data_IF_169081944748
#
_entry.id   IF_169081944748
#
_cell.length_a   1.000
_cell.length_b   1.000
_cell.length_c   1.000
_cell.angle_alpha   90.00
_cell.angle_beta   90.00
_cell.angle_gamma   90.00
#
_symmetry.space_group_name_H-M   'P 1'
#
loop_
_entity.id
_entity.type
_entity.pdbx_description
1 polymer ?
#
# COMPACT_ATOMS: atom_id res chain seq x y z
N UNK A 1 10.12 16.49 14.38
CA UNK A 1 10.55 16.93 15.46
C UNK A 1 10.01 17.25 17.04
N UNK A 2 11.13 16.83 18.12
CA UNK A 2 10.39 16.45 19.55
C UNK A 2 10.31 17.67 20.03
N UNK A 3 8.93 17.64 20.73
CA UNK A 3 8.92 19.01 21.60
C UNK A 3 8.04 18.41 22.62
N UNK A 4 8.10 19.05 23.57
CA UNK A 4 7.13 18.52 25.04
C UNK A 4 5.74 18.21 24.82
N UNK A 5 5.40 17.26 25.66
CA UNK A 5 3.52 16.50 24.94
C UNK A 5 2.50 17.59 25.36
N UNK A 6 3.37 18.66 26.45
CA UNK A 6 1.99 19.56 26.74
C UNK A 6 1.53 20.36 25.87
N UNK A 7 3.16 20.71 24.91
CA UNK A 7 3.38 21.83 24.02
C UNK A 7 2.35 20.93 22.55
N UNK A 8 2.50 19.71 22.27
CA UNK A 8 1.64 19.40 21.16
C UNK A 8 0.76 19.38 21.37
N UNK A 9 -0.27 19.21 22.71
CA UNK A 9 -1.91 19.17 23.15
C UNK A 9 -2.21 20.44 22.93
N UNK A 10 -1.32 21.26 23.51
CA UNK A 10 -1.84 22.76 23.68
C UNK A 10 -2.32 23.07 21.78
N UNK A 11 -0.65 23.11 21.24
CA UNK A 11 -1.22 23.29 19.50
C UNK A 11 -2.07 22.60 18.96
N UNK A 12 -2.25 21.34 19.34
CA UNK A 12 -3.46 20.65 18.56
C UNK A 12 -4.88 21.24 19.07
N UNK A 13 -5.24 21.12 20.39
CA UNK A 13 -6.53 21.12 20.74
C UNK A 13 -6.81 22.97 19.99
N UNK A 14 -5.67 23.88 20.46
CA UNK A 14 -5.76 24.98 19.76
C UNK A 14 -6.05 25.78 17.88
N UNK A 15 -5.79 24.42 17.59
CA UNK A 15 -6.02 24.12 15.84
C UNK A 15 -4.09 24.87 15.41
N UNK A 16 -3.50 25.21 16.13
CA UNK A 16 -2.08 25.28 15.02
C UNK A 16 -1.78 24.42 14.25
N UNK A 17 -1.99 23.49 14.05
CA UNK A 17 -2.05 22.40 13.19
C UNK A 17 -3.06 21.69 11.88
N UNK A 18 -4.05 22.75 11.63
CA UNK A 18 -5.22 22.78 11.23
C UNK A 18 -4.79 22.54 9.67
N UNK A 19 -4.16 23.72 9.37
CA UNK A 19 -3.75 23.54 7.53
C UNK A 19 -2.79 22.75 7.42
N UNK A 20 -1.98 22.33 8.04
CA UNK A 20 -1.00 20.83 7.95
C UNK A 20 -1.90 20.21 8.20
N UNK A 21 -3.21 19.49 9.21
CA UNK A 21 -3.47 18.42 9.04
C UNK A 21 -4.92 18.39 7.81
N UNK A 22 -4.89 19.11 7.25
CA UNK A 22 -6.43 19.73 6.19
C UNK A 22 -5.65 19.25 4.92
N UNK A 23 -4.33 19.53 4.86
CA UNK A 23 -3.35 19.38 3.52
C UNK A 23 -3.20 17.80 3.79
N UNK A 24 -2.71 17.15 4.23
CA UNK A 24 -1.66 16.08 5.18
C UNK A 24 -3.32 15.10 4.52
N UNK A 25 -4.40 15.02 5.18
CA UNK A 25 -5.92 14.44 5.12
C UNK A 25 -6.78 14.78 4.10
N UNK A 26 -6.36 15.65 3.05
CA UNK A 26 -7.23 16.08 1.95
C UNK A 26 -8.66 16.41 2.24
N UNK A 27 -8.94 17.29 3.71
CA UNK A 27 -10.27 17.43 4.09
C UNK A 27 -10.35 18.61 4.84
N UNK A 28 -12.03 19.05 4.91
CA UNK A 28 -12.20 20.17 5.03
C UNK A 28 -12.01 20.77 6.39
N UNK A 29 -11.52 22.24 6.32
CA UNK A 29 -11.00 22.34 7.70
C UNK A 29 -11.82 22.11 8.97
N UNK A 30 -13.32 22.04 9.04
CA UNK A 30 -14.08 21.75 9.71
C UNK A 30 -14.23 20.67 10.26
N UNK A 31 -13.32 19.11 9.38
CA UNK A 31 -12.59 17.68 9.60
C UNK A 31 -11.51 17.99 10.22
N UNK A 32 -10.74 18.79 10.56
CA UNK A 32 -9.27 18.60 11.34
C UNK A 32 -9.19 18.48 12.65
N UNK A 33 -10.13 19.01 13.76
CA UNK A 33 -10.47 18.96 15.03
C UNK A 33 -10.20 17.00 15.34
N UNK A 34 -11.02 16.55 13.99
CA UNK A 34 -11.05 15.29 14.67
C UNK A 34 -9.76 14.13 14.01
N UNK A 35 -8.78 15.21 13.43
CA UNK A 35 -7.44 14.68 13.03
C UNK A 35 -6.83 14.55 14.16
N UNK A 36 -7.16 15.97 14.64
CA UNK A 36 -6.43 16.51 16.19
C UNK A 36 -6.10 15.71 16.96
N UNK A 37 -7.50 15.18 17.07
CA UNK A 37 -7.45 14.34 18.38
C UNK A 37 -6.98 13.03 18.09
N UNK A 38 -7.00 12.43 17.12
CA UNK A 38 -6.18 11.21 17.09
C UNK A 38 -4.92 11.41 17.17
N UNK A 39 -4.11 12.53 17.27
CA UNK A 39 -2.56 12.49 17.46
C UNK A 39 -3.05 13.17 19.27
N UNK A 40 -3.99 13.18 19.79
CA UNK A 40 -3.75 13.48 21.07
C UNK A 40 -4.14 12.08 21.80
N UNK A 41 -4.64 11.53 20.95
CA UNK A 41 -4.79 10.26 21.58
C UNK A 41 -3.81 9.13 21.90
N UNK A 42 -2.49 9.25 20.60
CA UNK A 42 -1.49 8.70 20.77
C UNK A 42 -0.70 9.33 21.37
N UNK A 43 -0.43 10.39 21.80
CA UNK A 43 0.60 10.64 23.10
C UNK A 43 -0.05 10.45 24.46
N UNK A 44 -1.54 10.53 24.76
CA UNK A 44 -2.26 9.58 26.03
C UNK A 44 -1.62 7.92 25.92
N UNK A 45 -2.00 7.58 24.53
CA UNK A 45 -1.38 6.11 25.11
C UNK A 45 0.27 5.86 25.40
N UNK A 46 0.62 6.91 24.45
CA UNK A 46 2.57 6.48 24.47
C UNK A 46 2.59 6.95 26.17
N UNK A 47 1.97 8.10 26.85
CA UNK A 47 2.25 8.23 28.28
C UNK A 47 1.69 7.04 29.35
N UNK A 48 0.27 6.50 28.82
CA UNK A 48 -0.60 5.18 29.60
C UNK A 48 0.47 3.59 29.52
N UNK A 49 1.08 3.74 28.63
CA UNK A 49 1.69 2.66 27.96
C UNK A 49 3.05 2.31 28.75
N UNK A 50 4.04 3.31 28.74
CA UNK A 50 4.89 3.82 28.56
C UNK A 50 5.81 4.78 30.32
N UNK A 51 4.86 5.22 30.67
CA UNK A 51 4.65 6.02 31.37
C UNK A 51 5.22 7.50 31.06
N UNK A 52 5.41 8.58 32.17
CA UNK A 52 5.46 10.14 31.38
C UNK A 52 6.98 10.42 30.30
N UNK A 53 6.57 10.98 29.77
CA UNK A 53 7.51 11.51 28.75
C UNK A 53 7.39 12.62 28.15
N UNK A 54 9.37 13.81 28.63
CA UNK A 54 9.17 14.76 28.46
C UNK A 54 8.86 15.35 27.44
N UNK A 55 9.02 14.73 26.27
CA UNK A 55 9.27 15.08 24.99
C UNK A 55 8.70 14.06 23.87
N UNK A 56 7.98 14.06 22.49
CA UNK A 56 7.42 13.38 21.94
C UNK A 56 7.49 13.74 20.40
N UNK A 57 7.79 13.21 19.41
CA UNK A 57 7.73 13.19 17.96
C UNK A 57 6.60 12.88 17.33
N UNK A 58 5.49 13.44 16.81
CA UNK A 58 3.83 13.04 16.05
C UNK A 58 4.64 12.53 14.38
N UNK A 59 4.12 11.45 14.35
CA UNK A 59 4.61 10.62 12.71
C UNK A 59 2.95 9.87 12.18
N UNK A 60 3.15 10.02 10.85
CA UNK A 60 2.38 9.22 10.34
C UNK A 60 2.73 8.72 8.45
N UNK A 61 2.24 7.99 8.41
CA UNK A 61 2.14 6.86 6.89
C UNK A 61 1.06 5.97 6.78
N UNK A 62 0.88 6.57 5.38
CA UNK A 62 -0.61 6.26 4.92
C UNK A 62 -0.39 5.25 4.21
N UNK A 63 -1.62 4.32 4.21
CA UNK A 63 -1.78 3.40 2.90
C UNK A 63 -1.93 3.36 1.96
N UNK A 64 -2.21 2.93 1.09
CA UNK A 64 -1.83 2.69 -0.55
C UNK A 64 -3.29 2.19 -1.32
N UNK A 65 -3.41 3.04 -2.79
CA UNK A 65 -4.10 2.06 -3.55
C UNK A 65 -3.11 1.66 -4.74
N UNK A 66 -3.17 0.45 -5.48
CA UNK A 66 -2.81 0.34 -7.14
C UNK A 66 -3.93 0.75 -7.71
N UNK A 67 -3.64 1.28 -8.74
CA UNK A 67 -4.14 2.46 -9.69
C UNK A 67 -4.16 1.38 -11.19
N UNK A 68 -2.91 1.18 -11.50
CA UNK A 68 -2.96 -0.02 -12.73
C UNK A 68 -1.24 -0.98 -12.71
N UNK A 69 -1.36 -1.72 -13.08
CA UNK A 69 -0.19 -2.67 -12.85
C UNK A 69 -0.29 -3.69 -12.38
N UNK A 70 -1.56 -4.34 -12.50
CA UNK A 70 -1.69 -5.75 -11.67
C UNK A 70 -0.97 -6.89 -11.48
N UNK A 71 0.00 -6.74 -10.87
CA UNK A 71 1.06 -8.02 -10.47
C UNK A 71 2.46 -7.80 -11.59
N UNK A 72 2.30 -6.39 -12.14
CA UNK A 72 3.51 -6.84 -13.09
C UNK A 72 4.63 -6.11 -12.11
N UNK A 73 4.92 -5.60 -11.48
CA UNK A 73 6.11 -5.50 -10.62
C UNK A 73 7.12 -7.20 -10.12
N UNK A 74 5.80 -8.10 -10.08
CA UNK A 74 6.55 -9.37 -9.83
C UNK A 74 7.15 -9.72 -11.42
N UNK A 75 7.30 -8.87 -12.32
CA UNK A 75 7.56 -9.54 -13.44
C UNK A 75 8.79 -8.16 -14.37
N UNK A 76 9.29 -7.01 -13.71
CA UNK A 76 9.83 -5.91 -13.56
C UNK A 76 9.31 -5.54 -14.23
N UNK A 77 7.76 -5.01 -14.39
CA UNK A 77 7.04 -3.80 -15.07
C UNK A 77 6.86 -2.84 -14.86
N UNK A 78 5.63 -1.92 -14.73
CA UNK A 78 5.42 -0.63 -14.65
C UNK A 78 4.21 -0.80 -13.60
N UNK A 79 3.97 -0.29 -12.92
CA UNK A 79 3.04 0.16 -11.85
C UNK A 79 2.31 1.79 -11.79
N UNK A 80 1.28 1.70 -11.28
CA UNK A 80 0.78 3.01 -10.69
C UNK A 80 -0.38 2.66 -9.61
N UNK A 81 0.29 3.61 -9.07
CA UNK A 81 -0.34 3.41 -7.26
C UNK A 81 0.02 5.01 -6.97
N UNK A 82 -0.84 5.15 -5.46
CA UNK A 82 -1.13 6.85 -4.86
C UNK A 82 -1.31 6.02 -3.37
N UNK A 83 -1.12 6.81 -2.45
CA UNK A 83 -0.94 6.74 -1.40
C UNK A 83 -2.24 7.61 -0.89
N UNK A 84 -2.93 6.98 -0.14
CA UNK A 84 -4.46 7.33 0.29
C UNK A 84 -4.16 8.19 1.88
N UNK A 85 -5.44 8.52 1.94
CA UNK A 85 -6.17 9.61 3.40
C UNK A 85 -6.04 8.72 4.50
N UNK A 86 -6.04 7.67 4.51
CA UNK A 86 -6.45 6.48 5.75
C UNK A 86 -4.65 6.18 6.30
N UNK A 87 -4.28 5.82 7.36
CA UNK A 87 -2.93 6.08 7.87
C UNK A 87 -2.98 5.42 8.75
N UNK A 88 -1.63 4.99 9.46
CA UNK A 88 -0.60 5.10 10.84
C UNK A 88 -0.28 6.18 11.30
N UNK A 89 -0.80 6.52 12.32
CA UNK A 89 0.04 7.53 13.14
C UNK A 89 0.71 7.10 14.15
N UNK A 90 1.67 8.06 14.38
CA UNK A 90 2.18 7.49 15.96
C UNK A 90 2.99 8.84 17.13
N UNK A 91 2.64 8.04 18.59
CA UNK A 91 3.54 9.28 18.86
C UNK A 91 5.21 8.40 19.45
N UNK A 92 6.40 8.85 19.54
CA UNK A 92 7.51 8.45 20.03
C UNK A 92 7.90 9.05 20.95
N UNK A 93 8.41 8.78 21.65
CA UNK A 93 9.84 9.27 23.18
C UNK A 93 10.56 8.57 22.92
N UNK A 94 11.41 8.99 23.25
CA UNK A 94 12.81 8.79 24.19
C UNK A 94 12.71 7.73 25.54
N UNK A 95 13.71 6.67 25.89
CA UNK A 95 13.91 5.92 26.73
C UNK A 95 15.21 5.71 27.17
N UNK A 96 15.30 5.22 28.48
CA UNK A 96 16.97 4.85 28.95
C UNK A 96 17.06 3.49 28.78
N UNK A 97 16.55 2.76 28.20
CA UNK A 97 16.48 1.04 28.20
C UNK A 97 17.53 0.69 27.31
N UNK A 98 17.89 1.19 26.75
CA UNK A 98 18.76 0.82 24.96
C UNK A 98 17.48 -0.31 24.26
N UNK A 99 16.33 0.07 24.37
CA UNK A 99 15.32 -0.90 23.55
C UNK A 99 14.05 0.09 23.04
N UNK A 100 14.03 -0.37 21.67
CA UNK A 100 12.87 -0.59 20.67
C UNK A 100 11.68 -1.08 20.93
N UNK A 101 10.78 0.03 22.05
CA UNK A 101 9.57 -0.86 22.21
C UNK A 101 8.50 -0.23 21.76
N UNK A 102 7.53 -1.33 20.79
CA UNK A 102 6.35 -0.81 20.27
C UNK A 102 4.89 -1.14 20.83
N UNK A 103 4.41 -0.35 20.97
CA UNK A 103 2.85 -0.94 21.33
C UNK A 103 1.89 -0.50 20.05
N UNK A 104 1.25 -1.18 19.61
CA UNK A 104 0.18 -1.12 18.05
C UNK A 104 -0.69 -0.99 18.90
N UNK A 105 -1.83 -0.05 18.80
CA UNK A 105 -3.26 -0.32 19.45
C UNK A 105 -4.25 -1.81 18.86
N UNK A 106 -4.52 -2.73 20.04
CA UNK A 106 -4.90 -3.88 19.59
C UNK A 106 -4.06 -5.03 19.87
N UNK A 107 -2.62 -4.93 19.80
CA UNK A 107 -1.51 -5.83 19.50
C UNK A 107 -0.92 -6.05 20.53
N UNK A 108 -0.24 -6.83 21.07
CA UNK A 108 0.99 -7.27 22.21
C UNK A 108 1.88 -5.89 21.92
N UNK A 109 2.58 -6.00 23.06
CA UNK A 109 4.31 -5.13 23.04
C UNK A 109 5.25 -5.67 22.52
N UNK A 110 5.70 -5.13 21.33
CA UNK A 110 7.13 -5.34 21.00
C UNK A 110 8.41 -5.12 21.73
N UNK A 111 9.01 -5.37 21.73
CA UNK A 111 10.60 -4.90 22.30
C UNK A 111 11.77 -5.54 21.44
N UNK A 112 12.37 -4.83 21.03
CA UNK A 112 13.86 -5.18 20.29
C UNK A 112 14.90 -4.65 20.93
N UNK A 113 15.76 -5.70 21.44
CA UNK A 113 17.12 -5.10 22.07
C UNK A 113 17.77 -4.57 20.76
N UNK A 114 18.23 -3.28 20.99
CA UNK A 114 18.86 -2.51 20.14
C UNK A 114 20.55 -2.97 20.13
N UNK A 115 20.87 -3.81 20.57
CA UNK A 115 22.41 -4.42 21.07
C UNK A 115 22.29 -5.45 19.93
N UNK A 116 21.58 -5.99 19.96
CA UNK A 116 21.31 -7.31 18.96
C UNK A 116 19.89 -7.30 17.96
N UNK A 117 20.59 -7.31 17.04
CA UNK A 117 19.88 -7.01 15.63
C UNK A 117 19.63 -7.89 15.12
N UNK A 118 20.63 -9.23 15.00
CA UNK A 118 20.28 -10.27 13.98
C UNK A 118 18.98 -10.72 13.85
N UNK A 119 18.75 -11.37 12.44
CA UNK A 119 18.22 -12.03 11.97
C UNK A 119 17.53 -13.46 12.78
N UNK A 120 16.55 -13.60 13.51
CA UNK A 120 16.01 -14.86 14.40
C UNK A 120 15.04 -15.50 13.35
N UNK A 121 14.72 -16.53 13.50
CA UNK A 121 14.07 -17.64 12.56
C UNK A 121 12.54 -17.81 13.17
N UNK A 122 13.02 -17.47 14.59
CA UNK A 122 11.31 -17.72 15.56
C UNK A 122 10.54 -16.57 15.42
N UNK A 123 11.75 -15.67 14.78
CA UNK A 123 10.37 -14.23 15.13
C UNK A 123 10.02 -13.98 13.19
N UNK A 124 10.25 -14.96 12.66
CA UNK A 124 9.51 -15.11 10.99
C UNK A 124 7.79 -14.98 11.22
N UNK A 125 7.35 -14.03 10.49
CA UNK A 125 5.85 -13.42 10.70
C UNK A 125 5.51 -12.98 11.73
N UNK A 126 6.26 -12.04 12.16
CA UNK A 126 6.00 -11.47 13.09
C UNK A 126 6.56 -10.17 13.16
N UNK A 127 5.63 -8.77 13.48
CA UNK A 127 6.26 -6.99 13.85
C UNK A 127 7.81 -7.55 14.50
N UNK A 128 8.04 -7.99 15.00
CA UNK A 128 9.45 -8.00 15.90
C UNK A 128 10.53 -8.38 14.78
N UNK A 129 10.40 -9.14 13.98
CA UNK A 129 11.31 -8.91 12.90
C UNK A 129 11.42 -7.99 11.64
N UNK A 130 10.08 -7.48 11.54
CA UNK A 130 10.13 -5.66 10.54
C UNK A 130 11.14 -4.95 11.62
N UNK A 131 10.88 -4.44 12.93
CA UNK A 131 10.95 -3.42 13.75
C UNK A 131 12.94 -3.64 14.01
N UNK A 132 13.37 -4.78 14.12
CA UNK A 132 14.86 -5.54 14.24
C UNK A 132 15.25 -5.30 12.81
N UNK A 133 14.52 -5.42 11.82
CA UNK A 133 15.13 -5.53 10.55
C UNK A 133 15.38 -4.24 9.98
N UNK A 134 14.83 -3.10 9.95
CA UNK A 134 14.74 -1.65 9.94
C UNK A 134 15.87 -1.08 10.73
N UNK A 135 15.49 -1.26 12.16
CA UNK A 135 17.00 -1.13 12.94
C UNK A 135 17.99 -1.53 12.37
N UNK A 136 18.77 -2.31 12.32
CA UNK A 136 19.75 -3.08 11.25
C UNK A 136 20.27 -2.18 9.92
N UNK A 137 19.08 -2.09 9.60
CA UNK A 137 19.36 -1.04 7.85
C UNK A 137 19.81 0.47 8.11
N UNK A 138 19.07 0.94 9.28
CA UNK A 138 19.39 2.37 9.91
C UNK A 138 20.48 2.07 10.63
N UNK A 139 21.37 1.53 11.47
CA UNK A 139 21.96 0.99 11.69
C UNK A 139 23.26 1.21 10.76
N UNK A 140 23.06 0.18 9.73
CA UNK A 140 24.22 -0.04 8.72
C UNK A 140 24.13 1.59 7.70
N UNK A 141 23.34 2.76 7.57
CA UNK A 141 23.73 3.77 7.46
C UNK A 141 24.27 4.77 8.45
N UNK A 142 24.72 4.02 9.50
CA UNK A 142 25.50 5.11 10.62
C UNK A 142 24.29 5.68 11.49
N UNK A 143 23.09 5.29 11.45
CA UNK A 143 22.29 5.83 12.80
C UNK A 143 23.16 5.19 14.22
N UNK A 144 23.11 6.00 15.13
CA UNK A 144 23.03 6.24 16.27
C UNK A 144 21.87 5.72 17.33
N UNK A 145 21.43 4.22 17.06
CA UNK A 145 20.06 4.20 18.06
C UNK A 145 20.40 4.28 19.45
N UNK A 146 19.35 4.89 19.82
CA UNK A 146 19.07 4.57 21.37
C UNK A 146 17.48 4.17 21.83
N UNK A 147 17.51 4.33 23.19
CA UNK A 147 16.04 3.75 23.59
C UNK A 147 14.80 4.29 22.97
N UNK A 148 13.89 3.96 22.59
CA UNK A 148 12.79 4.18 22.10
C UNK A 148 11.36 4.04 22.33
N UNK A 149 10.35 4.75 22.84
CA UNK A 149 9.62 3.67 22.96
C UNK A 149 8.19 4.75 21.67
N UNK A 150 7.25 3.81 21.23
CA UNK A 150 6.01 4.20 20.28
C UNK A 150 5.12 3.62 20.57
N UNK A 151 4.32 4.59 20.46
CA UNK A 151 2.64 4.19 20.42
C UNK A 151 1.72 4.44 18.82
N UNK A 152 1.38 3.21 18.37
CA UNK A 152 0.57 3.41 17.30
C UNK A 152 -0.54 3.36 17.05
N UNK A 153 -1.42 4.51 16.22
CA UNK A 153 -2.99 3.89 16.19
C UNK A 153 -3.32 4.22 14.99
N UNK A 154 -4.11 3.01 14.18
CA UNK A 154 -4.28 3.15 12.89
C UNK A 154 -5.80 3.06 12.25
N UNK A 155 -5.73 3.82 11.32
CA UNK A 155 -7.36 3.84 10.34
C UNK A 155 -6.82 3.10 9.47
N UNK A 156 -5.84 2.35 9.02
CA UNK A 156 -5.66 1.24 7.78
C UNK A 156 -6.33 0.36 8.36
N UNK A 157 -7.53 -0.07 7.73
CA UNK A 157 -8.53 -1.41 7.88
C UNK A 157 -7.92 -2.54 7.75
N UNK A 158 -7.80 -3.70 8.64
CA UNK A 158 -7.00 -4.93 8.51
C UNK A 158 -7.27 -5.53 6.89
N UNK A 159 -6.35 -6.64 6.33
CA UNK A 159 -7.25 -7.09 5.11
C UNK A 159 -8.05 -6.39 3.98
N UNK A 160 -8.03 -4.87 3.91
CA UNK A 160 -8.71 -4.15 2.83
C UNK A 160 -7.95 -4.28 1.87
N UNK A 161 -7.24 -4.36 1.32
CA UNK A 161 -5.99 -4.37 0.40
C UNK A 161 -5.49 -2.53 0.32
N UNK A 162 -5.53 -2.35 1.54
CA UNK A 162 -4.73 -0.63 1.13
C UNK A 162 -3.66 -0.67 1.99
N UNK A 163 -2.78 -2.10 2.31
CA UNK A 163 -1.57 -2.13 2.54
C UNK A 163 -1.03 -1.82 4.07
N UNK A 164 -1.69 -2.05 5.32
CA UNK A 164 -0.99 -1.77 6.64
C UNK A 164 -0.02 -2.52 6.85
N UNK A 165 0.91 -3.24 6.61
CA UNK A 165 2.38 -3.92 6.57
C UNK A 165 3.06 -2.84 6.26
N UNK A 166 3.13 -2.26 4.76
CA UNK A 166 3.62 -1.28 4.41
C UNK A 166 3.57 0.35 5.22
N UNK A 167 2.42 0.67 5.27
CA UNK A 167 1.94 1.57 6.21
C UNK A 167 3.11 1.73 7.53
N UNK A 168 2.75 0.04 8.37
CA UNK A 168 3.62 0.16 9.67
C UNK A 168 5.47 0.05 9.02
N UNK A 169 5.90 -0.30 8.48
CA UNK A 169 7.07 -0.42 8.09
C UNK A 169 7.77 0.76 7.35
N UNK A 170 6.72 1.64 6.58
CA UNK A 170 6.94 3.30 6.39
C UNK A 170 7.41 4.05 7.19
N UNK A 171 6.00 4.37 8.64
CA UNK A 171 6.11 4.54 9.82
C UNK A 171 7.27 4.59 10.38
N UNK A 172 7.67 2.90 10.61
CA UNK A 172 9.20 3.15 11.84
C UNK A 172 9.96 3.79 10.98
N UNK A 173 10.13 3.52 9.45
CA UNK A 173 11.42 4.08 8.73
C UNK A 173 11.71 5.51 8.86
N UNK A 174 10.17 6.98 9.11
CA UNK A 174 10.07 7.76 9.23
C UNK A 174 10.56 8.25 10.59
N UNK A 175 10.19 7.46 11.79
CA UNK A 175 10.78 7.40 13.06
C UNK A 175 12.04 7.77 13.13
N UNK A 176 12.65 6.08 12.62
CA UNK A 176 13.71 6.08 12.69
C UNK A 176 14.69 6.90 11.88
N UNK A 177 14.15 7.93 10.50
CA UNK A 177 15.04 8.84 10.08
C UNK A 177 14.79 10.13 10.44
N UNK A 178 13.80 10.65 11.04
CA UNK A 178 13.65 11.87 12.06
C UNK A 178 14.87 11.90 13.13
N UNK A 179 14.81 10.75 13.77
CA UNK A 179 15.37 11.12 15.40
C UNK A 179 16.67 10.51 15.42
N UNK A 180 17.17 9.35 14.37
CA UNK A 180 18.37 9.01 14.25
C UNK A 180 19.15 9.72 12.88
N UNK A 181 18.59 10.25 11.88
CA UNK A 181 19.63 10.40 10.73
C UNK A 181 18.74 12.03 10.07
N UNK A 182 18.57 12.56 10.95
CA UNK A 182 17.58 14.32 10.80
C UNK A 182 17.39 14.59 9.01
N UNK A 183 16.35 13.10 8.95
CA UNK A 183 15.85 12.85 7.64
C UNK A 183 16.89 12.96 6.75
N UNK A 184 18.08 12.56 6.20
CA UNK A 184 18.64 12.38 5.47
C UNK A 184 18.44 11.02 4.70
N UNK A 185 17.39 10.16 4.86
CA UNK A 185 17.06 8.51 3.80
C UNK A 185 16.05 9.36 2.97
N UNK A 186 15.81 9.30 1.69
CA UNK A 186 14.83 9.68 1.42
C UNK A 186 13.79 8.46 1.10
N UNK A 187 12.46 8.90 0.66
CA UNK A 187 11.47 8.53 1.35
C UNK A 187 11.31 6.96 -0.21
N UNK A 188 12.34 6.87 -1.10
CA UNK A 188 12.43 5.68 -2.01
C UNK A 188 13.41 4.89 -1.08
N UNK A 189 14.38 5.49 -0.28
CA UNK A 189 15.39 4.70 0.05
C UNK A 189 14.72 3.87 1.60
N UNK A 190 13.41 4.90 2.12
CA UNK A 190 13.00 4.14 3.44
C UNK A 190 12.06 2.82 2.76
N UNK A 191 11.49 3.02 1.61
CA UNK A 191 10.53 2.13 1.22
C UNK A 191 11.34 0.72 0.41
N UNK A 192 12.34 0.95 0.32
CA UNK A 192 13.69 -0.11 0.18
C UNK A 192 14.00 -0.76 1.64
N UNK A 193 14.02 -0.44 2.45
CA UNK A 193 14.22 -0.23 3.70
C UNK A 193 13.57 -1.56 4.15
N UNK A 194 11.95 -0.91 4.27
CA UNK A 194 11.17 -1.55 4.43
C UNK A 194 10.81 -3.16 3.92
N UNK A 195 10.98 -2.93 2.57
CA UNK A 195 10.86 -4.36 1.69
C UNK A 195 12.18 -5.08 2.18
N UNK A 196 13.16 -4.65 2.26
CA UNK A 196 14.16 -5.75 2.53
C UNK A 196 14.09 -6.46 4.09
N UNK A 197 13.39 -5.52 4.94
CA UNK A 197 13.09 -6.08 6.49
C UNK A 197 12.46 -6.98 6.31
N UNK A 198 10.83 -7.05 5.17
CA UNK A 198 10.05 -8.24 5.15
C UNK A 198 11.04 -9.31 4.32
N UNK A 199 11.85 -8.89 3.31
CA UNK A 199 11.86 -10.14 2.65
C UNK A 199 13.42 -10.81 3.47
N UNK A 200 14.00 -9.86 4.37
CA UNK A 200 15.31 -10.65 4.37
C UNK A 200 15.22 -11.38 6.16
N UNK A 201 14.01 -10.35 7.08
CA UNK A 201 13.88 -10.86 8.30
C UNK A 201 12.66 -11.21 8.96
N UNK A 202 11.53 -11.02 8.25
CA UNK A 202 10.05 -11.43 8.32
C UNK A 202 10.02 -12.70 7.86
N UNK A 203 10.64 -13.36 6.18
CA UNK A 203 10.77 -14.18 5.37
C UNK A 203 9.53 -14.10 4.35
N UNK A 204 9.16 -13.39 4.05
CA UNK A 204 8.22 -13.28 3.12
C UNK A 204 8.64 -11.93 1.65
N UNK A 205 8.55 -12.95 0.56
CA UNK A 205 9.12 -12.21 -0.45
C UNK A 205 7.93 -11.45 -1.08
N UNK A 206 8.22 -10.41 -1.35
CA UNK A 206 6.94 -8.74 -1.46
C UNK A 206 7.56 -8.32 -2.71
N UNK A 207 6.84 -7.58 -3.11
CA UNK A 207 7.20 -6.49 -4.21
C UNK A 207 7.31 -5.35 -3.74
N UNK A 208 7.85 -4.11 -4.12
CA UNK A 208 8.03 -2.95 -3.83
C UNK A 208 7.49 -1.83 -3.31
N UNK A 209 6.46 -2.47 -4.51
CA UNK A 209 5.24 -0.75 -4.81
C UNK A 209 4.45 -0.47 -3.47
N UNK A 210 3.98 -1.35 -2.70
CA UNK A 210 3.17 -0.96 -1.77
C UNK A 210 3.95 0.02 -0.93
N UNK A 211 5.45 -0.04 -0.53
CA UNK A 211 6.15 1.17 0.73
C UNK A 211 6.66 1.87 -0.26
N UNK A 212 6.70 1.72 -1.95
CA UNK A 212 6.91 2.91 -2.62
C UNK A 212 5.91 4.09 -2.14
N UNK A 213 4.61 3.30 -2.84
CA UNK A 213 3.13 4.51 -2.61
C UNK A 213 3.39 4.86 -1.26
N UNK A 214 3.50 3.82 -0.26
CA UNK A 214 3.25 4.91 1.17
C UNK A 214 4.30 5.64 1.70
N UNK A 215 5.63 5.26 0.87
CA UNK A 215 6.81 6.10 1.72
C UNK A 215 6.76 7.55 0.77
N UNK A 216 6.33 7.54 -0.24
CA UNK A 216 6.56 8.93 -1.47
C UNK A 216 5.32 9.77 -1.29
N UNK A 217 3.97 9.42 -1.14
CA UNK A 217 3.08 10.04 -1.35
C UNK A 217 2.81 10.54 -2.93
N UNK A 218 1.47 10.99 -2.92
CA UNK A 218 0.71 11.04 -4.22
C UNK A 218 0.94 10.43 -5.10
N UNK A 219 0.61 10.49 -6.24
CA UNK A 219 0.25 9.09 -7.58
C UNK A 219 1.65 8.80 -8.26
N UNK A 220 1.73 8.04 -8.04
CA UNK A 220 3.39 7.79 -8.75
C UNK A 220 3.14 6.54 -9.63
N UNK A 221 4.05 6.42 -10.50
CA UNK A 221 4.52 5.32 -11.46
C UNK A 221 5.99 4.76 -11.16
N UNK A 222 5.80 3.57 -11.43
CA UNK A 222 7.33 3.35 -10.65
C UNK A 222 7.24 2.12 -11.71
N UNK A 223 8.79 2.05 -12.77
CA UNK A 223 8.95 1.11 -13.57
C UNK A 223 10.52 0.54 -12.84
N UNK A 224 10.15 -0.97 -12.58
CA UNK A 224 10.82 -1.66 -11.91
C UNK A 224 11.85 -2.69 -13.10
N UNK A 225 12.05 -1.85 -14.38
CA UNK A 225 13.35 -2.49 -15.16
C UNK A 225 14.34 -3.03 -14.72
N UNK A 226 14.55 -2.10 -13.67
CA UNK A 226 16.00 -2.58 -12.30
C UNK A 226 15.34 -2.42 -10.98
N UNK A 227 15.18 -3.76 -10.30
CA UNK A 227 14.76 -3.14 -9.61
C UNK A 227 15.55 -2.95 -8.34
N UNK A 228 16.51 -2.59 -8.32
CA UNK A 228 17.41 -2.04 -7.48
C UNK A 228 17.59 -0.65 -7.56
N UNK A 229 17.43 -0.19 -8.82
CA UNK A 229 17.07 1.11 -9.36
C UNK A 229 15.85 1.85 -9.88
N UNK A 230 14.86 1.37 -9.24
CA UNK A 230 13.30 1.65 -9.63
C UNK A 230 13.18 3.35 -10.31
N UNK A 231 12.76 3.50 -11.42
CA UNK A 231 12.60 4.78 -11.87
C UNK A 231 10.87 5.09 -11.07
N UNK A 232 10.96 6.25 -10.19
CA UNK A 232 9.95 6.52 -9.48
C UNK A 232 9.43 7.80 -10.12
N UNK A 233 8.24 8.13 -10.87
CA UNK A 233 7.71 9.30 -10.87
C UNK A 233 6.54 9.54 -10.56
N UNK A 234 6.33 11.36 -10.28
CA UNK A 234 4.94 12.21 -9.54
C UNK A 234 4.06 11.64 -10.90
N UNK A 235 2.95 11.81 -10.81
CA UNK A 235 1.89 12.04 -11.19
C UNK A 235 0.67 12.77 -10.99
N UNK A 236 0.93 13.86 -10.78
CA UNK A 236 0.40 14.71 -9.86
C UNK A 236 -1.50 14.99 -10.66
N UNK A 237 -2.30 14.46 -9.81
CA UNK A 237 -3.56 14.37 -10.45
C UNK A 237 -4.75 14.52 -9.34
N UNK A 238 -5.72 15.27 -9.43
CA UNK A 238 -6.54 15.42 -8.11
C UNK A 238 -7.51 14.53 -8.74
N UNK A 239 -8.22 13.39 -8.72
CA UNK A 239 -9.61 13.17 -9.13
C UNK A 239 -10.77 13.92 -8.71
N UNK A 240 -11.02 14.52 -7.43
CA UNK A 240 -12.09 15.63 -6.74
C UNK A 240 -12.46 16.40 -8.24
N UNK A 241 -10.97 17.07 -8.82
CA UNK A 241 -11.36 17.82 -9.77
C UNK A 241 -11.89 17.42 -11.09
N UNK A 242 -11.38 16.19 -11.20
CA UNK A 242 -12.18 15.66 -12.37
C UNK A 242 -13.39 15.25 -12.20
N UNK A 243 -14.59 15.55 -11.19
CA UNK A 243 -15.45 14.96 -10.76
C UNK A 243 -15.57 13.07 -10.04
N UNK A 244 -14.83 13.32 -9.52
CA UNK A 244 -14.53 11.63 -9.60
C UNK A 244 -14.03 11.30 -7.79
N UNK A 245 -14.76 10.52 -7.93
CA UNK A 245 -14.11 9.52 -6.39
C UNK A 245 -13.07 8.41 -6.10
N UNK A 246 -12.60 8.31 -5.69
CA UNK A 246 -11.99 6.79 -5.40
C UNK A 246 -12.85 6.23 -4.50
N UNK A 247 -13.38 4.68 -4.50
CA UNK A 247 -14.01 3.97 -3.94
C UNK A 247 -13.05 2.75 -3.72
N UNK A 248 -12.59 2.12 -2.60
CA UNK A 248 -12.28 0.87 -2.40
C UNK A 248 -13.46 -0.17 -1.50
N UNK A 249 -14.10 -0.76 -2.00
CA UNK A 249 -15.16 -1.86 -1.85
C UNK A 249 -14.52 -3.02 -0.98
N UNK A 250 -14.65 -3.22 0.57
CA UNK A 250 -14.23 -4.80 1.33
C UNK A 250 -15.57 -5.51 0.24
N UNK A 251 -14.77 -6.89 0.01
CA UNK A 251 -15.85 -7.89 -0.32
C UNK A 251 -16.41 -8.64 0.55
N UNK A 252 -15.57 -9.04 1.71
CA UNK A 252 -15.96 -9.93 2.89
C UNK A 252 -15.29 -10.77 2.89
N UNK A 253 -14.55 -10.99 1.71
CA UNK A 253 -13.56 -12.31 1.32
C UNK A 253 -12.21 -12.53 2.46
N UNK A 254 -12.21 -13.67 2.74
CA UNK A 254 -11.23 -13.67 3.68
C UNK A 254 -10.10 -14.14 2.77
N UNK A 255 -8.41 -14.05 3.21
CA UNK A 255 -7.58 -14.12 2.67
C UNK A 255 -6.73 -15.62 3.27
N UNK A 256 -7.61 -16.16 4.19
CA UNK A 256 -6.91 -17.40 4.76
C UNK A 256 -6.90 -18.95 3.60
N UNK A 257 -6.27 -19.13 3.93
CA UNK A 257 -5.51 -20.30 2.56
C UNK A 257 -5.63 -19.73 1.31
N UNK A 258 -5.14 -18.51 0.59
CA UNK A 258 -4.70 -17.97 -1.01
C UNK A 258 -3.64 -18.18 -0.96
N UNK A 259 -2.53 -18.20 -0.38
CA UNK A 259 -1.07 -17.92 0.06
C UNK A 259 -0.86 -18.40 -1.69
N UNK A 260 -0.81 -20.37 -1.84
CA UNK A 260 -0.24 -20.80 -2.82
C UNK A 260 -1.29 -20.13 -4.46
N UNK A 261 -2.23 -19.45 -4.57
CA UNK A 261 -2.65 -18.65 -5.72
C UNK A 261 -2.09 -17.85 -6.26
N UNK A 262 -1.50 -17.14 -4.78
CA UNK A 262 -0.68 -15.55 -5.06
C UNK A 262 0.37 -16.03 -5.52
N UNK A 263 1.19 -17.32 -4.99
CA UNK A 263 2.12 -17.31 -5.09
C UNK A 263 2.43 -17.74 -6.41
N UNK A 264 1.48 -18.87 -7.42
CA UNK A 264 0.94 -19.31 -8.62
C UNK A 264 0.98 -18.23 -9.79
N UNK A 265 1.17 -17.05 -9.43
CA UNK A 265 1.24 -16.16 -10.62
C UNK A 265 2.25 -15.64 -11.13
N UNK A 266 3.46 -15.27 -10.37
CA UNK A 266 4.88 -15.09 -10.07
C UNK A 266 5.35 -16.37 -10.94
N UNK A 267 5.16 -17.39 -10.36
CA UNK A 267 5.56 -18.36 -10.55
C UNK A 267 5.21 -19.17 -12.37
N UNK A 268 4.30 -19.01 -12.08
CA UNK A 268 3.75 -19.40 -13.30
C UNK A 268 4.38 -18.43 -14.64
N UNK A 269 4.35 -17.02 -14.29
CA UNK A 269 4.93 -15.63 -15.13
C UNK A 269 6.25 -16.11 -15.63
N UNK A 270 7.36 -16.69 -14.51
CA UNK A 270 8.84 -16.63 -14.55
C UNK A 270 8.84 -18.09 -15.39
N UNK A 271 7.66 -19.47 -14.97
CA UNK A 271 8.04 -20.44 -15.79
C UNK A 271 7.86 -20.09 -17.86
N UNK A 272 7.00 -19.14 -17.57
CA UNK A 272 7.03 -18.78 -19.55
C UNK A 272 7.92 -18.19 -19.87
N UNK A 273 8.55 -17.13 -19.00
CA UNK A 273 9.85 -15.93 -19.43
C UNK A 273 10.95 -17.25 -19.58
N UNK A 274 11.03 -18.20 -18.53
CA UNK A 274 12.43 -19.05 -18.86
C UNK A 274 12.04 -20.21 -19.93
N UNK A 275 11.45 -20.95 -20.72
CA UNK A 275 10.87 -21.02 -21.80
C UNK A 275 11.08 -20.09 -23.15
N UNK A 276 10.90 -18.92 -22.88
CA UNK A 276 11.11 -17.60 -23.34
C UNK A 276 12.53 -17.61 -23.58
N UNK A 277 13.57 -17.75 -22.74
CA UNK A 277 14.87 -17.75 -22.28
C UNK A 277 15.35 -16.31 -21.64
N UNK A 278 14.58 -15.89 -20.76
CA UNK A 278 14.51 -14.72 -19.60
C UNK A 278 14.11 -15.16 -18.42
N UNK A 279 14.52 -14.77 -17.71
CA UNK A 279 13.98 -14.52 -15.77
C UNK A 279 12.98 -14.30 -15.74
N UNK A 280 12.39 -12.89 -16.08
CA UNK A 280 10.88 -12.38 -15.71
C UNK A 280 10.68 -11.81 -17.46
N UNK A 281 8.99 -11.85 -17.49
CA UNK A 281 8.47 -11.37 -18.53
C UNK A 281 8.85 -9.87 -19.19
N UNK A 282 9.33 -9.01 -18.51
CA UNK A 282 10.11 -7.90 -19.09
C UNK A 282 11.75 -8.26 -20.02
N UNK A 283 12.13 -9.10 -19.80
CA UNK A 283 13.53 -9.28 -20.15
C UNK A 283 12.95 -9.95 -21.92
N UNK A 284 11.70 -10.83 -21.75
CA UNK A 284 11.24 -11.25 -22.96
C UNK A 284 10.40 -10.12 -24.31
N UNK A 285 10.55 -9.93 -25.54
CA UNK A 285 10.39 -9.07 -26.69
C UNK A 285 9.33 -10.29 -26.66
N UNK A 286 7.87 -9.64 -26.64
CA UNK A 286 6.52 -10.03 -26.65
C UNK A 286 6.74 -11.06 -28.44
N UNK A 287 7.47 -10.66 -28.67
CA UNK A 287 7.62 -11.57 -30.70
C UNK A 287 7.87 -12.56 -29.99
N UNK A 288 8.99 -12.82 -29.54
CA UNK A 288 9.72 -13.61 -28.78
C UNK A 288 8.85 -15.08 -28.36
N UNK A 289 7.85 -14.18 -27.28
CA UNK A 289 6.90 -14.66 -26.14
C UNK A 289 5.67 -15.55 -27.28
N UNK A 290 5.19 -14.60 -28.59
CA UNK A 290 4.69 -15.42 -29.57
C UNK A 290 4.81 -16.16 -30.19
N UNK A 291 5.81 -15.92 -30.76
CA UNK A 291 6.56 -17.32 -31.60
C UNK A 291 6.88 -18.62 -30.50
N UNK A 292 7.22 -18.50 -29.53
CA UNK A 292 7.47 -19.67 -28.47
C UNK A 292 6.09 -20.21 -28.09
N UNK A 293 4.78 -19.30 -28.14
CA UNK A 293 3.22 -19.66 -27.86
C UNK A 293 3.05 -20.95 -28.03
N UNK A 294 3.44 -22.24 -28.76
CA UNK A 294 3.00 -23.67 -28.61
C UNK A 294 3.71 -23.93 -27.59
N UNK A 295 4.99 -23.44 -27.43
CA UNK A 295 5.93 -24.11 -26.31
C UNK A 295 5.53 -24.03 -25.30
N UNK A 296 4.92 -22.76 -25.09
CA UNK A 296 4.99 -22.60 -23.66
C UNK A 296 3.60 -22.87 -22.96
N UNK A 297 2.97 -23.53 -23.86
CA UNK A 297 1.49 -23.87 -23.46
C UNK A 297 1.40 -25.50 -23.01
N UNK A 298 2.31 -25.84 -24.15
CA UNK A 298 3.42 -27.40 -23.79
C UNK A 298 4.06 -27.27 -22.51
N UNK A 299 4.72 -26.81 -22.23
CA UNK A 299 5.55 -26.80 -21.16
C UNK A 299 4.98 -26.22 -19.59
N UNK A 300 3.93 -25.05 -19.78
CA UNK A 300 3.82 -24.46 -19.09
C UNK A 300 2.07 -24.21 -18.67
N UNK A 301 1.19 -25.03 -19.60
CA UNK A 301 0.24 -24.75 -19.43
C UNK A 301 -0.56 -23.71 -19.83
N UNK A 302 -1.94 -23.81 -19.90
CA UNK A 302 -3.16 -22.10 -20.89
C UNK A 302 -2.74 -21.32 -19.58
N UNK A 303 -3.14 -21.30 -17.98
CA UNK A 303 -3.41 -20.57 -17.21
C UNK A 303 -2.27 -19.83 -17.36
N UNK A 304 -0.80 -20.25 -17.25
CA UNK A 304 0.53 -19.61 -17.34
C UNK A 304 0.53 -18.69 -18.31
N UNK A 305 0.02 -19.30 -19.71
CA UNK A 305 0.28 -18.57 -20.84
C UNK A 305 -1.01 -17.42 -20.89
N UNK A 306 -1.71 -17.40 -20.27
CA UNK A 306 -3.01 -16.16 -20.16
C UNK A 306 -2.41 -14.84 -19.28
N UNK A 307 -1.89 -15.78 -17.82
CA UNK A 307 -1.30 -14.82 -17.10
C UNK A 307 -0.52 -13.76 -17.91
N UNK A 308 0.87 -14.30 -18.50
CA UNK A 308 1.70 -14.13 -19.81
C UNK A 308 1.48 -12.53 -20.33
N UNK A 309 0.04 -12.94 -21.22
CA UNK A 309 -0.45 -12.35 -22.01
C UNK A 309 -0.88 -10.80 -21.37
N UNK A 310 -1.55 -10.95 -19.96
CA UNK A 310 -2.05 -10.41 -19.08
C UNK A 310 -1.13 -9.04 -18.58
N UNK A 311 0.29 -9.87 -17.96
CA UNK A 311 1.36 -9.02 -17.53
C UNK A 311 2.19 -8.00 -18.75
N UNK A 312 2.07 -8.23 -20.18
CA UNK A 312 2.82 -8.16 -21.47
C UNK A 312 1.41 -6.66 -21.80
N UNK A 313 0.18 -7.02 -21.49
CA UNK A 313 -0.83 -6.11 -21.61
C UNK A 313 -1.04 -5.10 -20.63
N UNK A 314 -0.76 -5.39 -19.63
CA UNK A 314 -1.02 -4.70 -18.26
C UNK A 314 -0.18 -3.83 -18.07
N UNK A 315 1.44 -4.12 -18.60
CA UNK A 315 2.33 -3.07 -18.33
C UNK A 315 2.19 -1.70 -19.45
N UNK A 316 1.67 -2.51 -20.79
CA UNK A 316 1.94 -1.12 -21.74
C UNK A 316 0.76 0.07 -21.11
N UNK A 317 -0.30 -1.11 -20.60
CA UNK A 317 -1.53 -0.65 -20.51
C UNK A 317 -1.07 0.77 -19.62
N UNK A 318 0.07 0.62 -18.38
CA UNK A 318 0.22 1.76 -17.09
C UNK A 318 1.12 2.37 -18.08
N UNK A 319 1.80 2.72 -18.65
CA UNK A 319 2.31 3.97 -19.58
C UNK A 319 0.57 4.57 -20.16
N UNK A 320 -0.11 4.02 -21.22
CA UNK A 320 -0.98 4.60 -21.28
C UNK A 320 -2.05 5.30 -20.58
N UNK A 321 -1.88 4.94 -19.21
CA UNK A 321 -2.33 5.23 -18.06
C UNK A 321 -2.23 6.74 -17.40
N UNK A 322 -0.80 6.81 -17.38
CA UNK A 322 0.01 7.53 -17.22
C UNK A 322 0.10 8.91 -18.05
N UNK A 323 -0.19 8.65 -19.03
CA UNK A 323 0.05 9.61 -20.77
C UNK A 323 -1.76 10.16 -20.31
N UNK A 324 -2.34 9.67 -19.94
CA UNK A 324 -3.69 10.01 -20.13
C UNK A 324 -4.20 10.82 -19.22
N UNK A 325 -3.76 10.37 -17.96
CA UNK A 325 -3.59 11.30 -16.30
C UNK A 325 -2.69 12.63 -16.47
N UNK A 326 -1.81 12.62 -16.77
CA UNK A 326 -0.86 13.98 -17.42
C UNK A 326 -1.78 15.04 -18.31
N UNK A 327 -2.40 14.34 -19.40
CA UNK A 327 -2.83 15.14 -20.39
C UNK A 327 -4.59 15.37 -19.76
N UNK A 328 -5.10 14.96 -18.53
CA UNK A 328 -5.92 15.23 -18.11
C UNK A 328 -7.48 14.33 -18.95
N UNK A 329 -7.30 13.65 -19.96
CA UNK A 329 -7.97 12.50 -20.27
C UNK A 329 -8.01 11.47 -19.53
N UNK A 330 -9.71 11.84 -18.60
CA UNK A 330 -10.47 10.81 -17.51
C UNK A 330 -11.07 9.98 -18.27
N UNK A 331 -11.58 9.87 -19.62
CA UNK A 331 -12.52 9.01 -20.25
C UNK A 331 -11.26 7.95 -20.98
N UNK A 332 -10.05 8.22 -21.72
CA UNK A 332 -9.60 7.35 -22.09
C UNK A 332 -8.43 6.93 -20.59
N UNK A 333 -8.50 7.22 -19.35
CA UNK A 333 -7.92 6.66 -17.95
C UNK A 333 -8.78 5.87 -17.86
N UNK A 334 -9.98 6.62 -17.53
CA UNK A 334 -11.22 5.26 -16.75
C UNK A 334 -11.50 3.85 -17.87
N UNK A 335 -11.60 3.93 -18.87
CA UNK A 335 -11.36 2.96 -20.00
C UNK A 335 -10.00 2.00 -19.85
N UNK A 336 -8.99 2.53 -19.41
CA UNK A 336 -8.05 1.65 -19.60
C UNK A 336 -8.13 1.21 -17.66
N UNK A 337 -8.41 1.58 -16.80
CA UNK A 337 -9.07 0.92 -15.57
C UNK A 337 -10.13 -0.02 -15.91
N UNK A 338 -10.69 0.11 -16.52
CA UNK A 338 -11.86 -0.84 -16.86
C UNK A 338 -11.14 -2.12 -17.87
N UNK A 339 -10.54 -2.02 -18.57
CA UNK A 339 -9.69 -3.26 -19.28
C UNK A 339 -8.53 -3.69 -18.92
N UNK A 340 -8.31 -3.17 -17.41
CA UNK A 340 -6.55 -3.87 -16.66
C UNK A 340 -7.96 -4.30 -15.85
N UNK A 341 -9.15 -3.89 -15.14
CA UNK A 341 -9.88 -4.85 -14.57
C UNK A 341 -10.66 -6.02 -15.48
N UNK A 342 -10.55 -6.26 -16.82
CA UNK A 342 -11.39 -7.11 -17.38
C UNK A 342 -10.36 -8.06 -17.98
N UNK A 343 -9.00 -7.77 -17.81
CA UNK A 343 -7.73 -8.60 -18.23
C UNK A 343 -7.42 -9.22 -17.14
N UNK A 344 -7.30 -9.12 -15.92
CA UNK A 344 -7.38 -9.56 -14.35
C UNK A 344 -8.01 -10.47 -14.19
N UNK A 345 -9.48 -9.92 -14.82
CA UNK A 345 -10.61 -11.31 -14.79
C UNK A 345 -10.18 -12.56 -16.18
N UNK A 346 -10.05 -12.03 -16.86
CA UNK A 346 -10.14 -13.49 -18.07
C UNK A 346 -8.89 -13.85 -18.29
N UNK A 347 -7.67 -12.97 -18.30
CA UNK A 347 -6.30 -13.55 -18.01
C UNK A 347 -5.72 -13.90 -17.19
N UNK A 348 -5.31 -13.04 -16.35
CA UNK A 348 -4.76 -13.28 -14.64
C UNK A 348 -5.24 -14.46 -14.04
N UNK A 349 -6.42 -14.10 -14.29
CA UNK A 349 -7.52 -14.62 -13.29
C UNK A 349 -7.70 -14.84 -11.85
N UNK A 350 -7.19 -13.56 -11.25
CA UNK A 350 -6.92 -13.67 -9.76
C UNK A 350 -8.26 -12.81 -9.25
N UNK A 351 -9.68 -12.80 -9.54
CA UNK A 351 -10.97 -12.69 -9.52
C UNK A 351 -11.28 -13.56 -8.09
N UNK A 352 -11.43 -14.92 -8.90
CA UNK A 352 -12.08 -16.04 -8.64
C UNK A 352 -10.54 -16.97 -8.68
N UNK A 353 -10.66 -17.77 -7.04
CA UNK A 353 -9.55 -18.46 -6.97
C UNK A 353 -10.23 -20.07 -7.64
N UNK A 354 -8.97 -20.71 -7.82
CA UNK A 354 -9.38 -21.90 -8.26
C UNK A 354 -10.05 -23.00 -7.59
N UNK A 355 -11.16 -23.48 -8.53
CA UNK A 355 -11.73 -24.60 -7.48
C UNK A 355 -13.50 -23.95 -6.58
N UNK A 356 -13.36 -22.37 -6.73
CA UNK A 356 -14.18 -22.17 -6.01
C UNK A 356 -15.45 -21.81 -6.49
N UNK A 357 -16.83 -21.98 -5.93
CA UNK A 357 -18.01 -22.31 -6.71
C UNK A 357 -19.27 -21.37 -6.00
N UNK A 358 -18.97 -21.40 -4.69
CA UNK A 358 -20.36 -20.71 -3.64
C UNK A 358 -19.45 -19.49 -3.36
N UNK A 359 -18.37 -19.56 -3.23
CA UNK A 359 -17.18 -17.95 -2.61
C UNK A 359 -16.94 -17.53 -3.25
N UNK A 360 -17.62 -16.47 -4.25
CA UNK A 360 -17.32 -15.35 -4.94
C UNK A 360 -17.30 -14.26 -4.67
N UNK A 361 -17.00 -13.48 -3.88
CA UNK A 361 -17.83 -12.08 -3.53
C UNK A 361 -16.86 -10.87 -4.09
N UNK A 362 -15.80 -11.50 -4.26
CA UNK A 362 -14.80 -10.32 -5.58
C UNK A 362 -15.36 -10.26 -6.31
N UNK A 363 -16.35 -10.98 -7.42
CA UNK A 363 -16.79 -11.36 -8.41
C UNK A 363 -17.83 -10.32 -8.52
N UNK A 364 -18.99 -10.90 -7.29
CA UNK A 364 -20.00 -10.27 -6.72
C UNK A 364 -20.05 -8.82 -7.04
N UNK A 365 -19.04 -7.98 -5.95
CA UNK A 365 -18.86 -6.93 -5.28
C UNK A 365 -18.38 -6.14 -6.86
N UNK A 366 -17.65 -7.02 -7.89
CA UNK A 366 -17.54 -6.29 -9.27
C UNK A 366 -18.44 -6.20 -9.96
N UNK A 367 -19.19 -7.29 -9.93
CA UNK A 367 -20.98 -7.24 -10.84
C UNK A 367 -21.87 -6.35 -10.24
N UNK A 368 -21.74 -6.36 -8.72
CA UNK A 368 -22.82 -4.97 -8.43
C UNK A 368 -22.60 -3.95 -8.73
N UNK A 369 -21.46 -3.38 -8.05
CA UNK A 369 -20.08 -1.93 -8.60
C UNK A 369 -20.70 -1.32 -9.91
N UNK A 370 -20.36 -2.79 -10.74
CA UNK A 370 -20.59 -2.11 -12.31
C UNK A 370 -22.03 -1.60 -12.65
N UNK A 371 -23.22 -2.87 -12.26
CA UNK A 371 -24.27 -2.44 -12.46
C UNK A 371 -24.45 -0.96 -11.72
N UNK A 372 -25.04 -0.78 -10.73
CA UNK A 372 -24.73 0.92 -10.06
C UNK A 372 -23.93 2.09 -10.81
N UNK A 373 -22.78 1.99 -11.10
CA UNK A 373 -22.33 3.15 -11.97
C UNK A 373 -23.18 2.75 -13.38
N UNK A 374 -23.59 2.08 -14.18
CA UNK A 374 -24.59 2.13 -15.07
C UNK A 374 -23.71 2.35 -16.53
N UNK A 375 -22.37 2.30 -16.29
CA UNK A 375 -21.90 2.30 -17.35
C UNK A 375 -20.70 3.87 -17.42
N UNK A 376 -21.37 4.40 -16.01
CA UNK A 376 -19.99 5.79 -15.82
C UNK A 376 -19.21 4.98 -14.94
N UNK A 377 -17.94 5.72 -14.94
CA UNK A 377 -16.55 5.59 -14.42
C UNK A 377 -16.04 4.44 -14.63
N UNK A 378 -15.41 3.63 -13.39
CA UNK A 378 -14.39 2.26 -13.73
C UNK A 378 -14.60 1.41 -12.82
N UNK A 379 -14.21 0.27 -12.74
CA UNK A 379 -14.72 -0.84 -11.59
C UNK A 379 -13.13 -2.26 -12.21
N UNK A 380 -12.58 -2.47 -10.70
CA UNK A 380 -11.43 -3.36 -10.80
C UNK A 380 -11.11 -4.16 -9.97
N UNK A 381 -10.47 -5.21 -9.46
CA UNK A 381 -10.44 -5.92 -8.56
C UNK A 381 -8.67 -4.87 -8.30
N UNK A 382 -8.22 -4.82 -6.44
CA UNK A 382 -7.29 -4.08 -6.23
C UNK A 382 -6.67 -4.82 -5.20
N UNK A 383 -5.33 -4.94 -5.61
CA UNK A 383 -4.11 -5.55 -4.85
C UNK A 383 -3.82 -6.57 -5.66
N UNK A 384 -3.82 -7.97 -5.15
CA UNK A 384 -3.84 -9.47 -5.21
C UNK A 384 -4.43 -9.94 -5.60
N UNK A 385 -5.80 -9.47 -5.72
CA UNK A 385 -7.01 -9.95 -5.82
C UNK A 385 -7.17 -11.61 -5.01
N UNK A 386 -7.95 -12.26 -5.73
CA UNK A 386 -8.88 -13.48 -5.02
C UNK A 386 -9.79 -13.29 -4.02
N UNK A 387 -9.33 -12.48 -2.84
CA UNK A 387 -10.28 -12.20 -1.62
C UNK A 387 -9.68 -10.73 -1.73
N UNK A 388 -10.34 -10.30 -0.55
CA UNK A 388 -10.11 -8.72 -0.25
C UNK A 388 -10.59 -7.51 -0.77
N UNK A 389 -10.16 -6.95 -1.70
CA UNK A 389 -10.97 -5.25 -2.40
C UNK A 389 -11.46 -5.10 -3.19
N UNK A 390 -12.10 -4.48 -3.75
CA UNK A 390 -12.63 -3.86 -5.53
C UNK A 390 -12.18 -2.53 -5.62
N UNK A 391 -11.57 -1.71 -6.70
CA UNK A 391 -11.41 -0.49 -6.39
C UNK A 391 -12.63 0.13 -7.52
N UNK A 392 -13.26 1.38 -7.30
CA UNK A 392 -14.09 2.01 -7.98
C UNK A 392 -13.39 2.93 -7.97
N UNK A 393 -14.10 4.18 -9.88
CA UNK A 393 -13.59 5.23 -9.67
C UNK A 393 -15.24 5.78 -9.71
N UNK A 394 -15.70 6.36 -8.94
CA UNK A 394 -17.36 6.62 -9.09
C UNK A 394 -17.63 8.10 -9.39
N UNK A 395 -18.38 8.65 -10.49
CA UNK A 395 -18.37 9.93 -10.74
C UNK A 395 -19.43 10.68 -9.76
N UNK A 396 -18.72 11.65 -9.18
CA UNK A 396 -18.96 12.51 -7.77
C UNK A 396 -20.92 12.68 -7.40
N UNK A 397 -21.92 12.58 -8.37
CA UNK A 397 -23.09 13.11 -8.77
C UNK A 397 -23.65 11.38 -8.24
N UNK A 398 -23.11 10.66 -8.15
CA UNK A 398 -23.61 9.21 -8.01
C UNK A 398 -22.92 8.96 -6.87
N UNK A 399 -21.89 9.24 -6.09
CA UNK A 399 -21.22 8.82 -5.15
C UNK A 399 -22.07 8.56 -4.03
N UNK A 400 -23.23 9.23 -3.57
CA UNK A 400 -23.90 8.69 -2.48
C UNK A 400 -24.82 7.67 -2.71
N UNK A 401 -25.46 7.57 -3.43
CA UNK A 401 -26.11 6.51 -4.29
C UNK A 401 -25.71 5.47 -4.30
N UNK A 402 -24.48 5.46 -4.99
CA UNK A 402 -23.59 4.45 -5.06
C UNK A 402 -22.84 3.34 -4.03
N UNK A 403 -22.25 4.64 -3.25
CA UNK A 403 -22.26 4.07 -1.42
C UNK A 403 -23.33 3.15 -0.58
N UNK A 404 -24.50 3.65 -0.48
CA UNK A 404 -25.86 3.21 -0.18
C UNK A 404 -25.88 2.26 -0.47
N UNK A 405 -26.20 2.04 -2.01
CA UNK A 405 -26.22 0.43 -2.71
C UNK A 405 -25.30 -0.77 -2.24
N UNK A 406 -24.19 -0.48 -2.38
CA UNK A 406 -23.04 -1.02 -2.19
C UNK A 406 -23.04 -2.09 -0.48
N UNK A 407 -22.91 -0.97 0.37
CA UNK A 407 -22.90 -1.03 1.71
C UNK A 407 -24.10 -1.94 2.09
N UNK A 408 -25.35 -1.46 1.66
CA UNK A 408 -26.65 -2.52 1.27
C UNK A 408 -26.09 -3.79 1.24
N UNK A 409 -25.47 -4.28 0.14
CA UNK A 409 -25.09 -5.83 0.09
C UNK A 409 -23.91 -6.15 0.72
N UNK A 410 -22.70 -5.47 0.85
CA UNK A 410 -21.67 -5.72 1.57
C UNK A 410 -21.51 -5.84 2.88
N UNK A 411 -22.36 -5.08 3.56
CA UNK A 411 -22.46 -4.43 5.09
C UNK A 411 -21.96 -2.64 5.19
N UNK A 412 -22.45 -2.29 6.06
CA UNK A 412 -21.94 -0.90 6.37
C UNK A 412 -20.75 -0.54 6.74
N UNK A 413 -20.18 0.38 6.84
CA UNK A 413 -18.70 0.76 6.31
C UNK A 413 -17.71 -0.02 5.25
N UNK A 414 -17.87 -1.12 4.68
CA UNK A 414 -17.60 -1.28 3.89
C UNK A 414 -17.64 -0.84 2.11
N UNK A 415 -17.28 0.39 2.13
CA UNK A 415 -17.48 1.48 0.93
C UNK A 415 -16.67 2.58 1.44
N UNK A 416 -15.49 2.19 1.01
CA UNK A 416 -14.47 3.47 2.01
C UNK A 416 -14.26 4.13 0.64
N UNK A 417 -14.78 5.82 1.20
CA UNK A 417 -14.17 6.61 0.07
C UNK A 417 -12.98 7.47 0.34
N UNK A 418 -11.82 7.31 -0.52
CA UNK A 418 -10.84 7.82 -0.33
C UNK A 418 -10.26 9.04 -0.90
N UNK A 419 -9.00 9.67 -0.21
CA UNK A 419 -8.61 10.91 -1.35
C UNK A 419 -6.54 10.62 -1.88
N UNK A 420 -6.43 10.77 -2.53
CA UNK A 420 -4.81 10.56 -2.74
C UNK A 420 -4.25 11.80 -1.78
N UNK A 421 -3.69 10.69 -1.12
CA UNK A 421 -2.74 12.09 -0.10
C UNK A 421 -1.47 12.27 -0.67
N UNK A 422 -1.36 13.84 -0.45
CA UNK A 422 0.09 14.35 -1.37
C UNK A 422 1.46 14.16 -0.95
N UNK A 423 1.94 13.86 0.61
CA UNK A 423 3.13 13.45 1.04
C UNK A 423 2.83 11.59 1.65
N UNK A 424 3.53 11.24 1.53
CA UNK A 424 3.85 9.85 1.81
C UNK A 424 3.96 9.44 3.71
N UNK A 425 5.22 9.10 4.06
CA UNK A 425 5.43 9.30 5.66
C UNK A 425 5.32 10.33 5.98
N UNK A 426 5.33 11.16 7.15
CA UNK A 426 5.97 12.52 7.12
C UNK A 426 6.06 12.49 9.13
N UNK A 427 6.59 13.58 9.26
CA UNK A 427 6.79 14.02 10.88
C UNK A 427 5.37 15.15 10.55
N UNK A 428 5.28 15.86 11.99
CA UNK A 428 4.09 16.55 12.04
C UNK A 428 4.48 18.05 12.17
#
# INVERSE_FOLDING_TARGET
>A
MMKPISVWKQELSGGAHAARLAALYCCAPEQTPAQAARYEAVLDGLEATFGPHAEAGLYSAPGRTEIGGNHTDHQHGRVLAGSVNIDMIAAAGPNTLGQLRVQSEGYDLCVIDLKDLAARKEEENTSAAILRGECEAFRQRGAKLSGLDVYISSNVPKGSGVSSSAAFEVLIGVILNDLFLAEKVSPIAIAQIGQWAENVYFGKPCGLMDQMASSVGNIITIDFADPAKPIVEPVPVDFSQAGLALCILDSGADHADLTDEYAAIPNECRAVAAVCGGEVLRNVPFETFIAKLPECRKQCGDRAVLRAFHIYADNDRVAKQVAALREGDFTTFLNLVGESGQSSWEYLQNVIPAGYKEHQEVAVTIAAAKHFLGGKGAVRVHGGGFAGTVQAFVPVELLAGFKANMEAILGEGRCHVLSIRPEGGAVL
#
